data_IF_809074356973
#
_entry.id   IF_809074356973
#
_cell.length_a   1.000
_cell.length_b   1.000
_cell.length_c   1.000
_cell.angle_alpha   90.00
_cell.angle_beta   90.00
_cell.angle_gamma   90.00
#
_symmetry.space_group_name_H-M   'P 1'
#
loop_
_entity.id
_entity.type
_entity.pdbx_description
1 polymer ?
#
# COMPACT_ATOMS: atom_id res chain seq x y z
N UNK A 1 -1.01 10.78 3.98
CA UNK A 1 0.27 10.99 2.97
C UNK A 1 -0.02 10.82 1.86
N UNK A 2 -0.26 11.58 0.72
CA UNK A 2 -0.33 11.17 -0.61
C UNK A 2 1.65 10.56 -1.03
N UNK A 3 1.58 9.72 -1.23
CA UNK A 3 2.98 9.40 -0.89
C UNK A 3 2.75 7.76 -1.51
N UNK A 4 2.92 7.22 -2.88
CA UNK A 4 2.65 6.10 -2.94
C UNK A 4 4.23 5.19 -3.20
N UNK A 5 3.61 4.60 -2.46
CA UNK A 5 4.52 3.47 -1.69
C UNK A 5 4.38 2.21 -2.88
N UNK A 6 5.49 1.88 -3.18
CA UNK A 6 5.40 0.00 -3.78
C UNK A 6 4.69 -0.99 -2.90
N UNK A 7 3.72 -1.44 -3.64
CA UNK A 7 3.49 -2.68 -3.52
C UNK A 7 2.56 -3.64 -4.35
N UNK A 8 4.09 -4.85 -4.99
CA UNK A 8 3.45 -5.45 -6.17
C UNK A 8 3.40 -4.96 -7.28
N UNK A 9 2.45 -5.65 -8.47
CA UNK A 9 2.26 -4.97 -9.76
C UNK A 9 1.67 -3.45 -9.86
N UNK A 10 1.26 -2.94 -8.66
CA UNK A 10 0.23 -2.04 -8.67
C UNK A 10 0.66 -0.99 -7.42
N UNK A 11 0.72 0.50 -7.64
CA UNK A 11 0.88 1.42 -7.21
C UNK A 11 -0.38 1.83 -6.31
N UNK A 12 0.13 2.24 -4.72
CA UNK A 12 -0.74 2.28 -4.07
C UNK A 12 -0.57 3.69 -2.93
N UNK A 13 -1.14 4.70 -2.79
CA UNK A 13 -0.99 5.60 -1.71
C UNK A 13 -1.32 5.14 -0.23
N UNK A 14 -0.29 5.73 1.10
CA UNK A 14 -1.04 5.26 2.78
C UNK A 14 -2.08 5.16 2.40
N UNK A 15 -3.01 6.31 1.64
CA UNK A 15 -4.47 6.40 2.27
C UNK A 15 -4.94 5.31 1.56
N UNK A 16 -4.90 4.59 0.47
CA UNK A 16 -5.76 3.49 0.18
C UNK A 16 -5.35 2.55 0.90
N UNK A 17 -4.11 1.80 1.32
CA UNK A 17 -3.60 0.90 2.08
C UNK A 17 -4.91 1.10 3.35
N UNK A 18 -4.35 2.16 3.94
CA UNK A 18 -5.34 2.34 4.92
C UNK A 18 -6.80 1.91 5.34
N UNK A 19 -7.21 2.85 3.86
CA UNK A 19 -8.53 2.41 3.39
C UNK A 19 -9.41 1.07 3.80
N UNK A 20 -8.29 0.55 3.01
CA UNK A 20 -8.27 -1.31 3.23
C UNK A 20 -8.80 -1.79 4.67
N UNK A 21 -7.30 -1.49 5.14
CA UNK A 21 -7.52 -2.16 6.72
C UNK A 21 -8.87 -1.35 7.88
N UNK A 22 -9.09 0.14 7.50
CA UNK A 22 -10.22 0.47 8.52
C UNK A 22 -11.64 0.24 8.07
N UNK A 23 -11.29 -0.36 6.60
CA UNK A 23 -12.89 -1.07 6.21
C UNK A 23 -13.24 -2.51 6.85
N UNK A 24 -11.89 -2.96 7.12
CA UNK A 24 -11.92 -4.89 7.36
C UNK A 24 -12.06 -4.89 8.84
N UNK A 25 -11.52 -3.30 9.41
CA UNK A 25 -12.00 -3.06 10.75
C UNK A 25 -13.41 -2.78 11.21
N UNK A 26 -14.00 -2.24 10.20
CA UNK A 26 -15.21 -1.85 10.56
C UNK A 26 -15.18 -0.22 11.15
N UNK A 27 -14.24 0.22 10.77
CA UNK A 27 -13.73 1.47 11.36
C UNK A 27 -13.48 2.74 10.50
N UNK A 28 -13.96 2.33 9.28
CA UNK A 28 -13.75 3.67 7.99
C UNK A 28 -14.20 5.49 8.86
N UNK A 29 -15.18 5.22 9.95
CA UNK A 29 -15.31 6.55 10.61
C UNK A 29 -13.74 7.74 10.93
N UNK A 30 -13.23 6.41 11.44
CA UNK A 30 -11.57 7.06 11.99
C UNK A 30 -10.65 7.51 10.73
N UNK A 31 -10.66 7.30 9.54
CA UNK A 31 -9.81 7.36 8.46
C UNK A 31 -10.58 9.02 7.92
N UNK A 32 -9.17 9.71 8.42
CA UNK A 32 -9.37 11.14 7.38
C UNK A 32 -8.14 10.94 6.40
N UNK A 33 -7.56 11.71 4.87
CA UNK A 33 -6.96 12.05 4.43
C UNK A 33 -6.18 12.78 4.75
N UNK A 34 -4.71 12.71 4.23
CA UNK A 34 -3.96 14.18 4.71
C UNK A 34 -2.60 14.31 3.60
N UNK A 35 -2.29 15.54 3.63
CA UNK A 35 -1.14 15.72 2.74
C UNK A 35 0.29 15.69 3.54
N UNK A 36 0.97 15.70 3.04
CA UNK A 36 2.66 15.55 3.41
C UNK A 36 3.02 16.46 4.31
N UNK A 37 2.74 17.58 4.03
CA UNK A 37 2.82 19.28 4.72
C UNK A 37 2.17 19.12 5.58
N UNK A 38 0.93 18.74 5.76
CA UNK A 38 0.16 18.80 7.38
C UNK A 38 0.67 17.54 8.26
N UNK A 39 1.40 16.09 8.07
CA UNK A 39 2.18 15.50 8.72
C UNK A 39 3.05 15.93 9.15
N UNK A 40 3.95 16.60 8.59
CA UNK A 40 5.48 17.35 8.66
C UNK A 40 6.16 16.51 9.70
N UNK A 41 6.28 14.88 8.71
CA UNK A 41 7.52 14.21 8.96
C UNK A 41 8.83 14.90 9.16
N UNK A 42 9.63 14.28 9.92
CA UNK A 42 11.30 14.85 10.75
C UNK A 42 12.24 14.93 9.06
N UNK A 43 12.01 13.88 8.80
CA UNK A 43 12.78 13.75 7.37
C UNK A 43 12.03 13.81 6.14
N UNK A 44 12.33 14.28 5.10
CA UNK A 44 11.69 14.14 3.73
C UNK A 44 11.30 12.66 3.10
N UNK A 45 10.63 12.76 2.43
CA UNK A 45 9.88 11.51 1.62
C UNK A 45 9.63 11.86 0.54
N UNK A 46 10.07 10.97 -0.74
CA UNK A 46 9.49 10.93 -2.15
C UNK A 46 8.28 10.68 -1.94
N UNK A 47 7.83 11.72 -3.16
CA UNK A 47 6.03 11.97 -3.41
C UNK A 47 5.90 10.03 -4.41
N UNK A 48 6.61 9.34 -5.17
CA UNK A 48 6.30 8.33 -5.53
C UNK A 48 7.56 7.06 -5.24
N UNK A 49 7.60 6.18 -4.51
CA UNK A 49 8.59 5.06 -4.00
C UNK A 49 7.95 4.10 -5.22
N UNK A 50 7.37 4.07 -6.02
CA UNK A 50 6.72 2.67 -7.27
C UNK A 50 8.34 2.13 -7.83
N UNK A 51 8.34 1.06 -7.12
CA UNK A 51 9.63 0.46 -7.86
C UNK A 51 9.64 -0.16 -9.35
N UNK A 52 10.33 0.29 -10.11
CA UNK A 52 10.06 -0.51 -11.66
C UNK A 52 10.46 -2.27 -11.72
N UNK A 53 9.47 -3.26 -12.05
CA UNK A 53 9.42 -4.45 -11.82
C UNK A 53 10.04 -5.50 -13.23
N UNK A 54 10.17 -4.71 -14.00
CA UNK A 54 10.50 -5.55 -15.37
C UNK A 54 11.57 -5.93 -15.71
N UNK A 55 12.60 -6.06 -14.21
CA UNK A 55 13.81 -7.03 -13.95
C UNK A 55 12.95 -8.11 -13.98
N UNK A 56 12.02 -8.34 -12.88
CA UNK A 56 12.08 -9.33 -12.09
C UNK A 56 10.61 -10.00 -13.20
N UNK A 57 9.90 -9.15 -13.97
CA UNK A 57 8.98 -10.07 -14.87
C UNK A 57 9.81 -10.59 -15.95
N UNK A 58 11.21 -9.82 -16.67
CA UNK A 58 11.56 -10.58 -17.47
C UNK A 58 12.30 -12.21 -17.34
N UNK A 59 12.36 -12.46 -15.80
CA UNK A 59 12.75 -13.73 -15.25
C UNK A 59 11.90 -15.20 -15.30
N UNK A 60 12.48 -16.22 -14.96
CA UNK A 60 11.34 -17.05 -15.17
C UNK A 60 10.37 -17.21 -14.04
N UNK A 61 9.75 -16.54 -13.41
CA UNK A 61 8.87 -15.99 -11.90
C UNK A 61 7.77 -15.75 -12.83
N UNK A 62 6.47 -16.54 -11.63
CA UNK A 62 5.23 -15.97 -11.58
C UNK A 62 5.30 -14.24 -11.59
N UNK A 63 3.97 -13.66 -12.15
CA UNK A 63 4.25 -12.46 -12.17
C UNK A 63 3.77 -12.11 -10.68
N UNK A 64 4.00 -10.67 -10.41
CA UNK A 64 4.13 -10.45 -9.03
C UNK A 64 2.69 -10.21 -8.91
N UNK A 65 1.99 -10.38 -8.15
CA UNK A 65 0.52 -10.11 -7.45
C UNK A 65 0.28 -8.57 -7.41
N UNK A 66 -0.80 -8.43 -7.78
CA UNK A 66 -1.47 -6.71 -7.33
C UNK A 66 -1.32 -6.42 -5.86
N UNK A 67 -0.74 -5.59 -5.40
CA UNK A 67 -1.07 -4.79 -3.71
C UNK A 67 -2.78 -5.17 -3.51
N UNK A 68 -3.26 -5.25 -3.71
CA UNK A 68 -4.78 -5.57 -3.02
C UNK A 68 -4.85 -7.39 -3.18
N UNK A 69 -4.16 -8.31 -4.21
CA UNK A 69 -4.38 -9.26 -3.88
C UNK A 69 -3.49 -9.97 -3.07
N UNK A 70 -2.17 -9.08 -2.71
CA UNK A 70 -1.52 -9.93 -1.70
C UNK A 70 -1.91 -9.27 -0.15
N UNK A 71 -2.42 -8.44 -0.12
CA UNK A 71 -3.02 -7.60 1.18
C UNK A 71 -4.41 -8.24 1.53
N UNK A 72 -5.31 -8.76 0.51
CA UNK A 72 -5.97 -9.75 1.02
C UNK A 72 -5.64 -10.53 1.79
N UNK A 73 -4.68 -11.35 1.14
CA UNK A 73 -4.46 -13.04 1.36
C UNK A 73 -3.55 -12.41 3.37
N UNK A 74 -3.10 -11.69 2.63
CA UNK A 74 -2.06 -11.37 4.25
C UNK A 74 -3.58 -10.74 5.19
N UNK A 75 -4.63 -9.94 5.03
CA UNK A 75 -4.90 -9.85 6.24
C UNK A 75 -6.26 -11.21 6.53
N UNK A 76 -6.40 -12.27 5.41
CA UNK A 76 -7.13 -13.79 6.01
C UNK A 76 -6.12 -14.17 6.84
N UNK A 77 -5.04 -13.99 6.47
CA UNK A 77 -3.75 -14.67 7.74
C UNK A 77 -3.77 -14.29 8.84
N UNK A 78 -3.74 -13.39 9.36
CA UNK A 78 -4.07 -12.33 10.13
C UNK A 78 -4.98 -12.58 10.82
N UNK A 79 -6.37 -12.63 10.77
CA UNK A 79 -7.41 -13.23 11.13
C UNK A 79 -7.81 -13.83 11.54
N UNK A 80 -7.26 -15.26 11.33
CA UNK A 80 -7.47 -16.40 11.28
C UNK A 80 -6.16 -16.60 13.34
N UNK A 81 -5.33 -15.70 13.39
CA UNK A 81 -5.36 -15.78 14.66
C UNK A 81 -5.44 -14.96 15.75
#
# INVERSE_FOLDING_TARGET
MIGAGAIGASAATWYDIACRVFDVAGRADLLEPCTTEVYRAGAPRPRRSVLDTTKYERGAHSPLPSWENAFERFLEQVSRE
#
